data_IF_174649662047
#
_entry.id   IF_174649662047
#
_cell.length_a   1.000
_cell.length_b   1.000
_cell.length_c   1.000
_cell.angle_alpha   90.00
_cell.angle_beta   90.00
_cell.angle_gamma   90.00
#
_symmetry.space_group_name_H-M   'P 1'
#
loop_
_entity.id
_entity.type
_entity.pdbx_description
1 polymer ?
#
# COMPACT_ATOMS: atom_id res chain seq x y z
N UNK A 1 4.76 -5.57 -16.85
CA UNK A 1 5.22 -6.79 -18.10
C UNK A 1 4.89 -5.88 -19.42
N UNK A 2 3.23 -5.82 -19.40
CA UNK A 2 2.38 -5.34 -21.13
C UNK A 2 3.47 -4.07 -21.22
N UNK A 3 4.12 -3.28 -20.62
CA UNK A 3 4.83 -1.86 -21.10
C UNK A 3 6.43 -1.85 -21.45
N UNK A 4 7.17 -3.11 -21.65
CA UNK A 4 8.15 -3.67 -21.64
C UNK A 4 9.08 -3.51 -20.35
N UNK A 5 8.41 -3.37 -19.19
CA UNK A 5 8.62 -3.52 -18.06
C UNK A 5 9.22 -4.81 -17.60
N UNK A 6 10.60 -5.52 -17.27
CA UNK A 6 10.97 -6.48 -16.44
C UNK A 6 10.65 -7.17 -15.13
N UNK A 7 9.69 -7.75 -14.81
CA UNK A 7 8.63 -6.97 -13.84
C UNK A 7 9.44 -8.98 -12.44
N UNK A 8 9.76 -8.39 -11.54
CA UNK A 8 9.88 -9.64 -10.16
C UNK A 8 8.55 -9.35 -10.05
N UNK A 9 8.02 -10.80 -9.39
CA UNK A 9 6.76 -10.62 -8.20
C UNK A 9 7.34 -11.42 -6.91
N UNK A 10 7.18 -10.62 -6.08
CA UNK A 10 6.79 -11.61 -4.56
C UNK A 10 5.73 -11.68 -3.99
N UNK A 11 6.12 -13.04 -3.03
CA UNK A 11 4.61 -12.88 -2.57
C UNK A 11 5.02 -14.68 -1.89
N UNK A 12 4.67 -14.29 -0.48
CA UNK A 12 4.78 -16.11 0.65
C UNK A 12 4.56 -17.32 -0.65
N UNK A 13 3.70 -17.17 -1.67
CA UNK A 13 2.96 -18.38 -2.17
C UNK A 13 3.18 -18.63 -3.87
N UNK A 14 4.37 -19.17 -3.75
CA UNK A 14 4.92 -19.34 -5.20
C UNK A 14 3.78 -19.87 -5.90
N UNK A 15 2.85 -20.45 -5.88
CA UNK A 15 2.04 -20.79 -6.40
C UNK A 15 0.68 -20.17 -6.95
N UNK A 16 0.59 -19.16 -6.21
CA UNK A 16 -0.57 -17.67 -6.42
C UNK A 16 0.81 -17.06 -7.22
N UNK A 17 1.55 -16.31 -7.18
CA UNK A 17 2.81 -16.12 -8.43
C UNK A 17 2.48 -16.60 -9.25
N UNK A 18 2.82 -17.95 -9.53
CA UNK A 18 2.78 -18.87 -11.41
C UNK A 18 1.46 -18.62 -12.09
N UNK A 19 0.12 -18.42 -10.73
CA UNK A 19 -1.27 -17.79 -11.63
C UNK A 19 -1.34 -17.06 -11.79
N UNK A 20 -0.53 -16.16 -11.81
CA UNK A 20 -0.46 -14.72 -12.61
C UNK A 20 -0.19 -14.75 -13.85
N UNK A 21 0.24 -15.72 -14.32
CA UNK A 21 1.06 -16.40 -15.70
C UNK A 21 1.48 -15.28 -16.30
N UNK A 22 2.27 -14.33 -15.76
CA UNK A 22 3.10 -13.26 -16.44
C UNK A 22 4.59 -14.11 -17.19
N UNK A 23 5.06 -13.50 -18.38
CA UNK A 23 5.28 -14.41 -18.80
C UNK A 23 7.01 -13.82 -18.46
N UNK A 24 8.04 -14.47 -18.42
CA UNK A 24 9.51 -14.05 -18.06
C UNK A 24 9.43 -13.18 -16.72
N UNK A 25 8.56 -13.24 -15.82
CA UNK A 25 8.60 -12.65 -15.09
C UNK A 25 9.51 -13.54 -13.47
N UNK A 26 10.48 -12.35 -12.74
CA UNK A 26 11.22 -13.43 -12.09
C UNK A 26 10.15 -13.86 -10.85
N UNK A 27 9.90 -14.69 -10.11
CA UNK A 27 9.37 -15.23 -9.28
C UNK A 27 10.21 -15.03 -7.72
N UNK A 28 10.20 -14.19 -6.77
CA UNK A 28 10.63 -14.05 -5.58
C UNK A 28 9.80 -14.55 -4.18
N UNK A 29 9.61 -15.83 -3.84
CA UNK A 29 9.12 -16.38 -2.66
C UNK A 29 9.89 -15.42 -1.71
N UNK A 30 8.65 -14.60 -0.59
CA UNK A 30 9.15 -13.98 0.32
C UNK A 30 8.12 -13.45 1.08
N UNK A 31 7.95 -13.45 2.50
CA UNK A 31 7.50 -12.83 3.40
C UNK A 31 8.00 -11.74 3.77
N UNK A 32 6.92 -9.83 3.56
CA UNK A 32 7.84 -9.13 3.94
C UNK A 32 7.37 -8.77 5.24
N UNK A 33 6.98 -9.63 6.50
CA UNK A 33 7.40 -9.85 7.71
C UNK A 33 9.01 -10.09 8.57
N UNK A 34 9.18 -11.42 7.67
CA UNK A 34 10.58 -11.31 7.71
C UNK A 34 11.72 -10.78 7.12
N UNK A 35 12.69 -10.37 7.72
CA UNK A 35 14.24 -9.60 7.09
C UNK A 35 14.93 -10.73 6.52
N UNK A 36 14.78 -11.84 7.07
CA UNK A 36 16.43 -12.71 6.07
C UNK A 36 15.58 -13.33 5.05
N UNK A 37 14.08 -13.19 5.09
CA UNK A 37 13.03 -13.80 3.59
C UNK A 37 13.20 -12.37 2.54
N UNK A 38 13.23 -11.12 3.00
CA UNK A 38 13.52 -9.97 2.16
C UNK A 38 15.34 -9.54 1.77
N UNK A 39 16.14 -10.30 2.81
CA UNK A 39 16.97 -10.05 2.18
C UNK A 39 17.57 -11.03 0.91
N UNK A 40 17.14 -12.68 0.98
CA UNK A 40 17.55 -13.54 0.55
C UNK A 40 16.71 -13.60 -0.80
N UNK A 41 15.39 -12.80 -0.94
CA UNK A 41 14.62 -12.06 -2.25
C UNK A 41 15.16 -11.04 -2.84
N UNK A 42 15.83 -10.15 -1.94
CA UNK A 42 17.08 -9.24 -2.34
C UNK A 42 18.11 -9.46 -3.46
N UNK A 43 18.91 -10.37 -2.61
CA UNK A 43 20.17 -11.55 -3.22
C UNK A 43 19.70 -11.93 -5.09
N UNK A 44 18.46 -12.60 -4.41
CA UNK A 44 18.12 -13.46 -6.36
C UNK A 44 17.95 -12.41 -6.70
N UNK A 45 17.21 -11.32 -6.83
CA UNK A 45 17.09 -10.20 -7.96
C UNK A 45 17.97 -9.09 -8.38
N UNK A 46 19.31 -8.68 -7.40
CA UNK A 46 20.51 -8.72 -8.14
C UNK A 46 21.46 -9.54 -8.64
N UNK A 47 21.43 -10.45 -8.64
CA UNK A 47 22.16 -11.12 -9.23
C UNK A 47 21.27 -11.57 -10.94
N UNK A 48 20.36 -11.62 -10.61
CA UNK A 48 19.62 -11.60 -11.98
C UNK A 48 19.08 -9.99 -12.90
N UNK A 49 19.37 -8.85 -11.82
CA UNK A 49 19.26 -7.93 -12.57
C UNK A 49 20.42 -6.59 -11.73
N UNK A 50 20.95 -6.75 -11.34
CA UNK A 50 22.31 -6.18 -11.05
C UNK A 50 21.38 -4.48 -10.30
N UNK A 51 20.44 -4.09 -9.98
CA UNK A 51 19.74 -2.97 -9.92
C UNK A 51 18.00 -3.13 -9.73
N UNK A 52 18.04 -1.92 -9.45
CA UNK A 52 16.24 -1.93 -9.09
C UNK A 52 16.10 -0.49 -9.12
N UNK A 53 15.16 -0.20 -10.38
CA UNK A 53 14.19 0.89 -11.21
C UNK A 53 13.27 1.24 -10.06
N UNK A 54 12.14 0.33 -9.81
CA UNK A 54 10.61 0.79 -9.05
C UNK A 54 10.60 -0.43 -8.29
N UNK A 55 10.36 -0.27 -7.05
CA UNK A 55 9.77 -1.11 -5.74
C UNK A 55 8.29 -0.94 -5.08
N UNK A 56 7.17 -1.50 -5.53
CA UNK A 56 6.06 -1.20 -4.88
C UNK A 56 5.61 -2.21 -4.07
N UNK A 57 5.57 -1.49 -3.00
CA UNK A 57 5.12 -2.39 -1.73
C UNK A 57 3.36 -2.59 -1.62
N UNK A 58 2.88 -3.40 -2.02
CA UNK A 58 1.50 -4.14 -2.62
C UNK A 58 1.04 -4.96 -0.85
N UNK A 59 1.62 -5.52 -0.42
CA UNK A 59 1.25 -6.23 0.55
C UNK A 59 0.55 -5.58 2.14
N UNK A 60 -0.64 -6.48 2.22
CA UNK A 60 -1.48 -5.65 3.14
C UNK A 60 -2.18 -6.81 4.03
N UNK A 61 -2.80 -6.62 5.30
CA UNK A 61 -3.72 -7.47 5.65
C UNK A 61 -4.97 -6.29 6.37
N UNK A 62 -6.16 -6.76 6.07
CA UNK A 62 -7.75 -6.29 6.83
C UNK A 62 -8.51 -7.52 7.49
N UNK A 63 -8.60 -6.67 8.88
CA UNK A 63 -9.51 -7.21 9.68
C UNK A 63 -9.91 -5.98 10.27
N UNK A 64 -11.75 -5.94 9.83
CA UNK A 64 -12.62 -5.50 10.30
C UNK A 64 -12.28 -5.31 11.98
N UNK A 65 -12.44 -4.51 12.96
CA UNK A 65 -12.28 -4.11 14.17
C UNK A 65 -12.55 -3.09 14.49
N UNK A 66 -13.42 -3.46 16.49
CA UNK A 66 -14.13 -2.24 16.44
C UNK A 66 -13.64 -2.43 18.33
N UNK A 67 -13.48 -1.43 19.15
CA UNK A 67 -13.11 -1.41 20.44
C UNK A 67 -13.79 -2.22 21.40
N UNK A 68 -15.10 -2.89 21.03
CA UNK A 68 -15.67 -3.60 21.67
C UNK A 68 -14.69 -5.23 21.41
N UNK A 69 -14.71 -5.63 20.72
CA UNK A 69 -13.98 -6.69 19.76
C UNK A 69 -12.69 -6.80 19.65
N UNK A 70 -11.67 -6.11 20.04
CA UNK A 70 -10.45 -5.55 20.12
C UNK A 70 -9.81 -6.86 20.75
N UNK A 71 -8.95 -7.46 19.22
CA UNK A 71 -7.64 -8.24 19.62
C UNK A 71 -6.39 -8.04 19.22
N UNK A 72 -5.59 -7.77 20.17
CA UNK A 72 -4.43 -6.98 20.12
C UNK A 72 -3.58 -8.10 19.47
N UNK A 73 -3.46 -8.94 19.11
CA UNK A 73 -2.36 -9.88 18.83
C UNK A 73 -3.00 -9.75 17.02
N UNK A 74 -4.24 -9.87 17.10
CA UNK A 74 -4.47 -9.65 15.05
C UNK A 74 -4.51 -8.45 14.83
N UNK A 75 -4.73 -7.07 16.24
CA UNK A 75 -4.07 -5.70 15.27
C UNK A 75 -2.50 -5.91 15.26
N UNK A 76 -1.81 -6.01 15.94
CA UNK A 76 -0.38 -6.15 15.80
C UNK A 76 0.16 -6.77 14.48
N UNK A 77 -0.43 -8.10 14.22
CA UNK A 77 -0.28 -8.72 12.46
C UNK A 77 -0.64 -7.89 11.74
N UNK A 78 -1.90 -6.94 12.19
CA UNK A 78 -2.38 -6.33 10.62
C UNK A 78 -1.57 -4.97 10.68
N UNK A 79 -1.04 -4.28 11.25
CA UNK A 79 0.71 -3.25 11.92
C UNK A 79 1.42 -3.79 11.01
N UNK A 80 2.05 -5.30 11.20
CA UNK A 80 3.35 -5.99 11.52
C UNK A 80 3.13 -5.62 9.59
N UNK A 81 2.29 -6.19 9.03
CA UNK A 81 2.14 -6.63 7.85
C UNK A 81 1.54 -5.05 7.14
N UNK A 82 0.92 -3.97 7.37
CA UNK A 82 0.70 -2.80 6.61
C UNK A 82 1.69 -2.11 7.16
N UNK A 83 2.48 -1.88 7.98
CA UNK A 83 3.68 -0.93 8.34
C UNK A 83 5.10 -1.40 8.38
N UNK A 84 5.21 -2.30 9.19
CA UNK A 84 6.65 -2.87 9.66
C UNK A 84 6.94 -3.42 8.58
N UNK A 85 6.72 -4.16 7.66
CA UNK A 85 7.16 -4.67 6.59
C UNK A 85 7.36 -4.12 5.41
N UNK A 86 6.92 -2.75 5.52
CA UNK A 86 6.98 -1.73 4.53
C UNK A 86 8.48 -1.07 4.87
N UNK A 87 8.43 -0.92 6.05
CA UNK A 87 9.87 -0.25 6.50
C UNK A 87 11.03 -0.94 6.34
N UNK A 88 10.66 -2.56 6.62
CA UNK A 88 11.79 -3.74 6.30
C UNK A 88 12.01 -3.69 4.78
N UNK A 89 10.73 -3.34 4.10
CA UNK A 89 11.33 -3.48 2.73
C UNK A 89 12.28 -2.10 2.33
N UNK A 90 12.03 -1.11 2.96
CA UNK A 90 12.20 -0.10 2.40
C UNK A 90 13.91 0.10 2.84
N UNK A 91 14.16 -0.66 3.90
CA UNK A 91 15.39 -0.62 4.68
C UNK A 91 16.63 -1.85 3.69
N UNK A 92 16.19 -2.84 3.19
CA UNK A 92 16.51 -3.37 2.29
C UNK A 92 16.98 -3.77 0.84
N UNK A 93 15.92 -2.51 0.48
CA UNK A 93 15.97 -2.52 -1.26
C UNK A 93 16.48 -0.80 -1.43
N UNK A 94 16.61 0.17 -0.57
CA UNK A 94 17.09 1.51 -0.67
C UNK A 94 18.91 1.98 -1.41
N UNK A 95 19.47 0.91 -0.52
CA UNK A 95 20.64 0.83 -1.31
C UNK A 95 21.14 0.62 -2.72
N UNK A 96 19.83 -0.30 -3.28
CA UNK A 96 20.31 -0.45 -4.47
C UNK A 96 19.30 -0.07 -5.68
N UNK A 97 18.23 0.52 -5.05
CA UNK A 97 17.91 1.34 -5.83
C UNK A 97 18.43 2.74 -6.87
N UNK A 98 18.27 2.84 -8.20
CA UNK A 98 19.16 3.35 -9.24
C UNK A 98 18.46 5.16 -9.02
N UNK A 99 19.02 5.81 -9.56
CA UNK A 99 19.13 7.56 -9.83
C UNK A 99 17.89 7.56 -10.82
N UNK A 100 16.93 8.24 -10.33
CA UNK A 100 16.07 8.52 -11.10
C UNK A 100 14.63 7.46 -11.10
N UNK A 101 14.64 6.20 -10.20
CA UNK A 101 14.00 5.19 -9.77
C UNK A 101 12.85 5.61 -7.98
N UNK A 102 12.64 4.23 -8.29
CA UNK A 102 11.73 4.96 -6.42
C UNK A 102 11.33 3.83 -5.90
N UNK A 103 10.91 4.00 -4.70
CA UNK A 103 9.68 3.27 -4.14
C UNK A 103 7.88 3.70 -3.92
N UNK A 104 7.31 2.94 -3.67
CA UNK A 104 5.73 3.27 -4.05
C UNK A 104 5.33 1.99 -2.88
N UNK A 105 4.36 2.63 -2.45
CA UNK A 105 3.76 2.53 -1.02
C UNK A 105 2.04 2.59 -1.24
N UNK A 106 1.64 1.21 -1.35
CA UNK A 106 -0.10 1.07 -1.64
C UNK A 106 -0.54 1.06 0.11
N UNK A 107 -1.31 2.81 0.52
CA UNK A 107 -1.40 2.99 1.69
C UNK A 107 -2.84 3.30 1.30
N UNK A 108 -4.09 3.55 1.52
CA UNK A 108 -5.49 3.91 1.90
C UNK A 108 -6.22 5.14 2.36
N UNK A 109 -7.76 5.60 1.84
CA UNK A 109 -7.78 6.71 1.90
C UNK A 109 -8.59 5.90 3.96
N UNK A 110 -8.14 5.27 4.31
CA UNK A 110 -8.23 5.28 5.01
C UNK A 110 -7.20 5.71 6.69
N UNK A 111 -6.07 6.08 5.88
CA UNK A 111 -4.94 6.12 6.59
C UNK A 111 -4.95 7.43 6.49
N UNK A 112 -5.96 8.66 6.12
CA UNK A 112 -6.29 9.66 6.49
C UNK A 112 -6.91 10.11 7.26
N UNK A 113 -8.15 9.50 8.20
CA UNK A 113 -7.83 10.08 9.41
C UNK A 113 -8.93 8.82 9.99
N UNK A 114 -9.30 8.62 11.37
CA UNK A 114 -9.85 7.50 11.89
C UNK A 114 -11.34 6.98 11.36
N UNK A 115 -11.68 6.12 11.17
CA UNK A 115 -12.86 5.22 10.30
C UNK A 115 -13.77 4.34 11.18
N UNK A 116 -14.63 4.19 11.96
CA UNK A 116 -15.15 2.59 12.26
C UNK A 116 -14.50 1.62 11.62
N UNK A 117 -14.49 0.75 12.37
CA UNK A 117 -14.23 -0.67 11.89
C UNK A 117 -12.82 -0.85 11.70
N UNK A 118 -12.25 0.31 11.54
CA UNK A 118 -10.30 0.04 10.78
C UNK A 118 -9.54 0.60 11.73
N UNK A 119 -9.92 0.02 13.35
CA UNK A 119 -8.85 0.05 14.88
C UNK A 119 -7.76 0.13 14.49
N UNK A 120 -7.32 -1.28 13.58
CA UNK A 120 -5.57 -1.28 13.77
C UNK A 120 -5.23 -1.28 12.16
N UNK A 121 -6.21 -1.34 10.88
CA UNK A 121 -5.73 -0.95 9.74
C UNK A 121 -5.31 0.43 9.22
N UNK A 122 -6.40 1.59 9.73
CA UNK A 122 -6.09 2.91 9.95
C UNK A 122 -5.23 2.99 10.24
N UNK A 123 -4.81 3.40 11.10
CA UNK A 123 -3.56 3.57 12.23
C UNK A 123 -2.28 3.34 11.48
N UNK A 124 -2.30 1.58 10.59
CA UNK A 124 -1.52 1.12 9.82
C UNK A 124 -0.87 1.93 8.67
N UNK A 125 -2.04 1.93 8.14
CA UNK A 125 -2.17 3.09 7.01
C UNK A 125 -1.70 5.04 7.12
N UNK A 126 -2.56 5.08 7.49
CA UNK A 126 -1.35 6.80 8.15
C UNK A 126 -0.38 6.64 8.94
N UNK A 127 0.41 5.69 9.61
CA UNK A 127 1.73 5.45 9.52
C UNK A 127 2.57 5.62 8.40
N UNK A 128 2.18 4.31 7.44
CA UNK A 128 2.47 4.27 6.19
C UNK A 128 2.60 5.64 5.12
N UNK A 129 1.40 6.33 5.14
CA UNK A 129 1.54 7.55 4.85
C UNK A 129 2.53 8.76 5.04
N UNK A 130 2.47 8.51 6.43
CA UNK A 130 3.86 9.26 7.31
C UNK A 130 5.01 8.70 7.12
N UNK A 131 5.09 8.07 6.82
CA UNK A 131 6.77 7.10 6.39
C UNK A 131 7.02 7.66 4.92
N UNK A 132 6.37 7.09 3.96
CA UNK A 132 6.49 7.79 2.88
C UNK A 132 6.83 9.29 2.91
N UNK A 133 6.21 10.08 3.58
CA UNK A 133 6.27 11.48 3.44
C UNK A 133 7.99 11.93 3.80
N UNK A 134 8.19 11.22 4.93
CA UNK A 134 9.20 11.22 5.36
C UNK A 134 10.28 11.22 4.48
N UNK A 135 10.61 9.49 3.62
CA UNK A 135 11.47 8.98 3.31
C UNK A 135 11.81 10.12 1.74
N UNK A 136 10.18 10.90 1.18
CA UNK A 136 10.20 11.53 -0.24
C UNK A 136 11.42 12.63 0.24
N UNK A 137 11.10 13.58 1.60
CA UNK A 137 11.48 14.86 1.77
C UNK A 137 13.43 14.28 1.94
N UNK A 138 13.32 12.97 2.53
CA UNK A 138 15.12 12.90 2.32
C UNK A 138 16.02 12.10 1.48
N UNK A 139 15.24 11.42 0.41
CA UNK A 139 15.17 10.71 -1.02
C UNK A 139 15.14 11.86 -2.11
N UNK A 140 14.62 13.07 -1.91
CA UNK A 140 14.55 13.73 -3.48
C UNK A 140 15.91 14.37 -3.43
N UNK A 141 16.67 15.05 -2.96
CA UNK A 141 17.97 15.21 -3.36
C UNK A 141 18.88 14.36 -3.88
N UNK A 142 18.69 12.85 -3.83
CA UNK A 142 19.58 11.58 -4.54
C UNK A 142 18.66 11.54 -5.58
N UNK A 143 17.83 12.03 -6.10
CA UNK A 143 16.71 11.93 -7.39
C UNK A 143 16.04 10.40 -7.16
N UNK A 144 15.87 9.42 -6.18
CA UNK A 144 15.33 8.76 -6.14
C UNK A 144 13.68 9.18 -5.54
N UNK A 145 13.00 9.00 -6.54
CA UNK A 145 11.49 8.85 -6.15
C UNK A 145 10.59 7.98 -4.69
N UNK A 146 9.87 8.34 -4.24
CA UNK A 146 9.11 7.87 -3.46
C UNK A 146 7.37 8.14 -3.42
N UNK A 147 6.67 7.52 -4.07
CA UNK A 147 4.82 7.84 -3.94
C UNK A 147 4.22 6.73 -3.40
N UNK A 148 2.97 7.40 -2.77
CA UNK A 148 2.25 6.96 -1.74
C UNK A 148 0.62 6.78 -2.84
N UNK A 149 0.05 5.70 -2.84
CA UNK A 149 -0.72 5.26 -3.50
C UNK A 149 -2.41 5.18 -2.49
N UNK A 150 -3.19 5.82 -2.02
CA UNK A 150 -4.23 5.52 -1.76
C UNK A 150 -5.56 5.57 -2.28
N UNK A 151 -5.66 4.33 -2.37
CA UNK A 151 -6.78 3.46 -2.90
C UNK A 151 -7.98 3.98 -2.32
N UNK A 152 -9.18 4.06 -2.48
CA UNK A 152 -10.63 3.96 -1.91
C UNK A 152 -10.44 2.76 -1.71
N UNK A 153 -12.37 1.94 -2.38
CA UNK A 153 -12.35 0.55 -2.52
C UNK A 153 -11.94 -0.20 -3.84
N UNK A 154 -10.92 -1.24 -3.57
CA UNK A 154 -11.41 -2.12 -4.74
C UNK A 154 -11.44 -3.38 -4.35
N UNK A 155 -12.31 -4.24 -5.51
CA UNK A 155 -12.41 -5.45 -5.68
C UNK A 155 -11.67 -6.36 -5.49
N UNK A 156 -11.29 -6.72 -4.50
CA UNK A 156 -9.87 -7.97 -3.92
C UNK A 156 -10.24 -8.88 -2.76
N UNK A 157 -9.78 -9.95 -2.70
CA UNK A 157 -10.05 -10.72 -1.23
C UNK A 157 -9.91 -9.46 0.31
N UNK A 158 -9.18 -8.76 -0.01
CA UNK A 158 -9.70 -7.98 1.86
C UNK A 158 -10.50 -7.19 1.72
N UNK A 159 -11.28 -6.63 0.37
CA UNK A 159 -12.25 -5.92 0.51
C UNK A 159 -13.67 -6.24 0.25
N UNK A 160 -13.38 -7.65 0.25
CA UNK A 160 -14.84 -8.87 0.48
C UNK A 160 -15.01 -9.51 2.15
N UNK A 161 -14.23 -8.35 2.70
CA UNK A 161 -14.45 -8.79 4.42
C UNK A 161 -15.50 -7.88 5.37
N UNK A 162 -15.51 -6.73 3.82
CA UNK A 162 -16.58 -6.05 4.74
C UNK A 162 -17.97 -5.73 4.48
N UNK A 163 -18.73 -5.59 5.15
CA UNK A 163 -20.17 -5.62 5.27
C UNK A 163 -21.28 -4.62 5.42
N UNK A 164 -20.56 -3.92 4.87
CA UNK A 164 -21.17 -2.23 4.34
C UNK A 164 -20.99 -2.05 2.81
N UNK A 165 -21.60 -1.12 2.11
CA UNK A 165 -21.59 -0.46 0.78
C UNK A 165 -20.46 0.25 0.70
N UNK A 166 -19.62 -0.39 -0.20
CA UNK A 166 -18.37 0.58 -0.74
C UNK A 166 -18.90 1.13 -1.74
N UNK A 167 -18.81 2.33 -1.69
CA UNK A 167 -18.66 3.56 -2.39
C UNK A 167 -17.77 3.66 -3.91
N UNK A 168 -18.45 3.85 -5.04
CA UNK A 168 -16.95 4.20 -6.31
C UNK A 168 -16.15 2.52 -6.27
N UNK A 169 -16.65 1.39 -6.03
CA UNK A 169 -15.94 0.53 -6.22
C UNK A 169 -15.15 0.18 -7.31
N UNK A 170 -13.81 0.14 -7.53
CA UNK A 170 -13.10 -0.20 -9.24
C UNK A 170 -12.82 -1.77 -8.92
N UNK A 171 -12.40 -2.05 -10.12
CA UNK A 171 -11.62 -3.26 -9.94
C UNK A 171 -10.49 -3.33 -10.29
N UNK A 172 -9.32 -4.32 -9.95
CA UNK A 172 -8.11 -4.78 -10.16
C UNK A 172 -6.94 -3.92 -10.78
N UNK A 173 -7.71 -4.08 -11.98
CA UNK A 173 -7.57 -3.53 -13.40
C UNK A 173 -7.65 -1.99 -13.68
N UNK A 174 -8.72 -1.52 -13.17
CA UNK A 174 -8.97 -0.07 -12.99
C UNK A 174 -7.67 0.49 -11.88
N UNK A 175 -7.75 -0.24 -10.97
CA UNK A 175 -6.59 0.26 -9.72
C UNK A 175 -5.44 0.20 -10.49
N UNK A 176 -5.31 -0.87 -11.11
CA UNK A 176 -3.75 -0.95 -11.74
C UNK A 176 -3.62 0.90 -12.60
N UNK A 177 -4.08 0.64 -13.71
CA UNK A 177 -4.11 1.68 -14.37
C UNK A 177 -4.06 2.89 -13.86
N UNK A 178 -4.97 3.53 -13.19
CA UNK A 178 -4.99 4.35 -11.96
C UNK A 178 -3.70 4.68 -11.20
N UNK A 179 -3.22 3.95 -10.85
CA UNK A 179 -1.87 3.89 -9.85
C UNK A 179 -0.58 3.95 -11.53
N UNK A 180 -0.56 2.91 -12.22
CA UNK A 180 0.56 3.52 -13.55
C UNK A 180 0.99 4.76 -14.21
N UNK A 181 -0.84 5.22 -14.10
CA UNK A 181 -0.83 6.76 -14.95
C UNK A 181 -0.93 7.75 -13.81
N UNK A 182 -0.99 7.50 -12.80
CA UNK A 182 -0.55 8.54 -11.65
C UNK A 182 0.80 8.68 -11.26
N UNK A 183 1.88 7.51 -11.56
CA UNK A 183 3.32 7.44 -11.41
C UNK A 183 3.69 8.06 -12.68
N UNK A 184 3.24 8.58 -13.77
CA UNK A 184 3.99 9.45 -14.74
C UNK A 184 3.34 10.86 -14.56
N UNK A 185 2.95 11.14 -13.24
CA UNK A 185 2.55 12.80 -13.12
C UNK A 185 3.92 12.79 -12.53
N UNK A 186 4.51 12.39 -12.17
CA UNK A 186 5.61 12.87 -10.96
C UNK A 186 5.25 13.53 -9.28
N UNK A 187 3.60 13.15 -9.54
CA UNK A 187 2.99 13.38 -7.71
C UNK A 187 3.44 12.51 -7.14
N UNK A 188 3.85 12.78 -5.77
CA UNK A 188 3.85 12.25 -4.84
C UNK A 188 2.93 11.57 -4.38
N UNK A 189 1.53 11.66 -4.73
CA UNK A 189 0.00 11.31 -3.85
C UNK A 189 -0.93 10.73 -5.38
N UNK A 190 -1.17 9.42 -4.81
CA UNK A 190 -1.93 8.90 -6.39
C UNK A 190 -3.34 8.53 -5.39
N UNK A 191 -4.46 9.03 -5.95
CA UNK A 191 -5.41 8.50 -5.60
C UNK A 191 -6.53 8.49 -6.13
N UNK A 192 -7.50 7.52 -5.90
CA UNK A 192 -8.34 6.73 -7.09
C UNK A 192 -9.98 6.58 -5.91
N UNK A 193 -10.94 6.23 -6.64
CA UNK A 193 -11.21 7.14 -7.49
C UNK A 193 -11.29 8.32 -7.41
N UNK A 194 -11.62 9.35 -8.05
CA UNK A 194 -11.01 10.97 -7.19
C UNK A 194 -12.51 11.79 -6.81
N UNK A 195 -13.48 11.57 -7.19
CA UNK A 195 -14.25 11.55 -6.26
C UNK A 195 -14.43 11.35 -5.07
N UNK A 196 -14.71 10.18 -5.22
CA UNK A 196 -14.51 9.01 -3.44
C UNK A 196 -13.43 10.10 -2.82
N UNK A 197 -11.96 9.69 -3.18
CA UNK A 197 -11.07 10.23 -2.41
C UNK A 197 -10.74 12.24 -2.22
N UNK A 198 -11.36 12.51 -2.88
CA UNK A 198 -11.56 13.83 -2.33
C UNK A 198 -12.25 14.34 -1.41
N UNK A 199 -14.14 13.72 -1.35
CA UNK A 199 -14.82 13.49 -0.02
C UNK A 199 -13.66 13.26 1.31
N UNK A 200 -13.32 11.91 1.37
CA UNK A 200 -12.68 11.57 2.34
C UNK A 200 -10.80 12.60 2.60
N UNK A 201 -10.45 13.18 1.91
CA UNK A 201 -9.46 14.68 2.31
C UNK A 201 -10.09 15.73 2.65
N UNK A 202 -11.40 15.86 2.28
CA UNK A 202 -12.57 17.13 2.58
C UNK A 202 -12.43 16.88 4.34
N UNK A 203 -13.13 15.83 4.61
CA UNK A 203 -13.22 15.00 5.56
C UNK A 203 -12.46 14.87 6.48
N UNK A 204 -10.93 14.46 6.09
CA UNK A 204 -9.61 14.74 6.82
C UNK A 204 -9.60 16.18 7.40
N UNK A 205 -9.46 17.19 6.61
CA UNK A 205 -9.07 18.84 7.03
C UNK A 205 -10.17 19.06 8.27
N UNK A 206 -11.45 18.55 8.62
CA UNK A 206 -12.45 18.98 9.20
C UNK A 206 -11.93 19.19 10.95
N UNK A 207 -12.55 20.12 11.68
CA UNK A 207 -12.04 19.99 12.87
C UNK A 207 -12.97 18.47 13.74
N UNK A 208 -12.14 18.29 14.39
CA UNK A 208 -12.81 17.10 15.24
C UNK A 208 -14.12 16.97 15.88
N UNK A 209 -15.08 17.87 16.45
CA UNK A 209 -16.04 18.36 16.58
C UNK A 209 -17.57 18.61 15.32
N UNK A 210 -16.62 18.59 13.80
CA UNK A 210 -17.45 18.30 12.39
C UNK A 210 -17.21 16.91 12.23
N UNK A 211 -16.07 16.19 12.43
CA UNK A 211 -15.74 15.24 12.12
C UNK A 211 -16.29 14.01 12.23
N UNK A 212 -16.46 14.05 13.86
CA UNK A 212 -17.17 13.07 14.77
C UNK A 212 -18.05 12.64 14.63
N UNK A 213 -19.31 13.72 14.44
CA UNK A 213 -21.01 13.74 14.39
C UNK A 213 -21.22 13.55 12.99
N UNK A 214 -20.45 14.17 11.65
CA UNK A 214 -20.56 13.68 10.32
C UNK A 214 -20.37 12.07 9.98
N UNK A 215 -19.00 11.79 10.70
CA UNK A 215 -18.48 10.36 10.11
C UNK A 215 -19.85 9.38 10.83
N UNK A 216 -20.32 9.59 12.39
CA UNK A 216 -21.48 8.87 12.85
C UNK A 216 -22.36 8.77 12.04
N UNK A 217 -22.88 9.65 11.68
CA UNK A 217 -24.10 10.03 10.38
C UNK A 217 -24.09 9.27 9.68
N UNK A 218 -22.92 9.42 8.38
CA UNK A 218 -22.42 8.80 7.36
C UNK A 218 -22.50 7.19 7.53
N UNK A 219 -22.01 6.88 8.36
CA UNK A 219 -21.41 5.51 8.33
C UNK A 219 -22.34 4.49 9.59
N UNK A 220 -23.55 5.01 10.10
CA UNK A 220 -24.95 4.79 10.67
C UNK A 220 -24.13 4.18 12.29
N UNK A 221 -23.48 4.62 12.69
CA UNK A 221 -22.91 4.50 13.81
C UNK A 221 -22.79 5.21 15.20
#
# INVERSE_FOLDING_TARGET
>A
AGRGARVALSARSVDKLRALAIENALLLPCDATDTASLATARASLLAAWRGIDLVIYLAGDYVPMRAADFDLAVAERVVTVNFNGAMRLAATVLPDLRAGGGIVFVASVAGYRGLPKALAYGPGKAALIHFAECLHLDLAPQGIGVWVVNPGFVATQLTAKNDFAMPALLTPGEAALATVDGLKTGKFEIHFPKRFTRVMKFLALLPYGLYFPLVRRLTGN
#
